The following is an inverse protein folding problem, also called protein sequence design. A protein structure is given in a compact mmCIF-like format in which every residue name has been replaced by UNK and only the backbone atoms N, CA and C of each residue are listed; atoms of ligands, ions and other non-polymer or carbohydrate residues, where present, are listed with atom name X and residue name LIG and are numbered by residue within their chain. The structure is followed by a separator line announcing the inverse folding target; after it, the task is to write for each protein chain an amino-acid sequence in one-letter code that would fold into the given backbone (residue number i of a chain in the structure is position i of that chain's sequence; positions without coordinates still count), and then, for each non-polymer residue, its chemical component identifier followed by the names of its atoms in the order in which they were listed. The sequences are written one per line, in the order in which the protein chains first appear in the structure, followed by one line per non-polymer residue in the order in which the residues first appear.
data_IF_868780470529
#
_entry.id   IF_868780470529
#
_cell.length_a   1.000
_cell.length_b   1.000
_cell.length_c   1.000
_cell.angle_alpha   90.00
_cell.angle_beta   90.00
_cell.angle_gamma   90.00
#
_symmetry.space_group_name_H-M   'P 1'
#
loop_
_entity.id
_entity.type
_entity.pdbx_description
1 polymer ?
#
# COMPACT_ATOMS: atom_id res chain seq x y z
N UNK A 1 -8.98 -15.11 1.60
CA UNK A 1 -9.96 -14.60 2.38
C UNK A 1 -10.25 -12.97 1.82
N UNK A 2 -11.73 -12.55 2.13
CA UNK A 2 -11.90 -11.30 1.67
C UNK A 2 -10.90 -9.66 2.28
N UNK A 3 -10.76 -9.08 1.28
CA UNK A 3 -10.72 -7.36 1.51
C UNK A 3 -11.48 -7.14 2.34
N UNK A 4 -11.68 -6.51 3.73
CA UNK A 4 -12.25 -5.26 4.14
C UNK A 4 -12.88 -4.14 3.69
N UNK A 5 -14.17 -3.99 4.27
CA UNK A 5 -15.02 -2.58 3.71
C UNK A 5 -13.88 -2.24 3.29
N UNK A 6 -13.14 -1.41 4.11
CA UNK A 6 -12.37 -0.19 4.12
C UNK A 6 -11.25 -0.45 3.55
N UNK A 7 -10.74 -1.44 3.15
CA UNK A 7 -9.99 -2.01 2.03
C UNK A 7 -10.46 -1.35 1.69
N UNK A 8 -11.51 -2.16 0.55
CA UNK A 8 -12.27 -2.05 -0.85
C UNK A 8 -12.88 -0.65 -1.23
N UNK A 9 -12.84 0.17 -0.72
CA UNK A 9 -12.97 1.41 -0.30
C UNK A 9 -12.09 2.54 -0.66
N UNK A 10 -10.82 2.59 0.06
CA UNK A 10 -9.28 3.02 -0.65
C UNK A 10 -9.48 2.40 -1.32
N UNK A 11 -9.72 1.13 -1.92
CA UNK A 11 -8.38 1.01 -3.27
C UNK A 11 -9.76 1.27 -4.64
N UNK A 12 -11.04 1.98 -4.25
CA UNK A 12 -12.07 2.27 -5.22
C UNK A 12 -11.26 3.83 -5.66
N UNK A 13 -11.35 4.20 -4.49
CA UNK A 13 -10.56 5.74 -4.19
C UNK A 13 -10.01 5.71 -5.39
N UNK A 14 -8.52 4.90 -5.12
CA UNK A 14 -7.26 5.17 -5.58
C UNK A 14 -7.32 4.85 -7.65
N UNK A 15 -8.05 3.83 -7.66
CA UNK A 15 -8.56 3.33 -8.69
C UNK A 15 -9.41 4.72 -9.54
N UNK A 16 -10.16 5.46 -9.15
CA UNK A 16 -10.96 6.29 -9.32
C UNK A 16 -10.12 7.83 -9.75
N UNK A 17 -9.13 7.63 -8.91
CA UNK A 17 -7.89 8.63 -9.36
C UNK A 17 -6.75 8.25 -10.27
N UNK A 18 -7.04 7.41 -10.64
CA UNK A 18 -6.02 6.64 -11.47
C UNK A 18 -4.82 7.17 -11.20
N UNK A 19 -4.57 6.68 -9.70
CA UNK A 19 -3.24 6.75 -8.78
C UNK A 19 -2.42 5.17 -9.06
N UNK A 20 -0.77 5.19 -9.65
CA UNK A 20 -0.51 3.78 -9.37
C UNK A 20 -0.17 3.44 -7.71
N UNK A 21 -0.86 2.68 -7.84
CA UNK A 21 -0.65 1.79 -6.27
C UNK A 21 -0.62 0.28 -6.00
N UNK A 22 -0.12 -0.34 -5.06
CA UNK A 22 -0.19 -1.87 -5.17
C UNK A 22 -0.62 -2.10 -3.57
N UNK A 23 -1.16 -3.40 -3.72
CA UNK A 23 -1.68 -3.72 -2.50
C UNK A 23 -0.94 -4.93 -1.89
N UNK A 24 -1.01 -4.25 -0.36
CA UNK A 24 -0.35 -5.63 0.49
C UNK A 24 1.47 -5.40 -0.01
N UNK A 25 2.06 -4.38 0.26
CA UNK A 25 2.84 -4.22 -0.50
C UNK A 25 3.87 -4.64 0.65
N UNK A 26 5.22 -5.30 0.37
CA UNK A 26 6.25 -5.56 1.88
C UNK A 26 7.43 -5.02 1.34
N UNK A 27 8.14 -4.81 2.02
CA UNK A 27 9.29 -4.18 1.76
C UNK A 27 10.63 -5.11 2.33
N UNK A 28 11.43 -5.94 1.78
CA UNK A 28 11.97 -6.73 2.54
C UNK A 28 13.34 -5.93 3.62
N UNK A 29 13.54 -5.18 2.39
CA UNK A 29 14.97 -4.18 3.33
C UNK A 29 14.27 -3.34 4.26
N UNK A 30 13.22 -3.51 4.77
CA UNK A 30 13.00 -2.63 6.16
C UNK A 30 12.04 -3.43 6.96
N UNK A 31 12.75 -3.69 8.05
CA UNK A 31 12.27 -4.45 8.98
C UNK A 31 11.89 -3.65 9.84
N UNK A 32 10.99 -4.49 11.09
CA UNK A 32 9.86 -3.37 12.54
C UNK A 32 11.46 -4.23 13.22
N UNK A 33 11.22 -3.37 14.59
CA UNK A 33 12.22 -3.81 15.71
C UNK A 33 12.48 -5.61 15.87
N UNK A 34 11.01 -5.96 15.63
CA UNK A 34 11.10 -7.50 15.96
C UNK A 34 11.77 -8.01 14.58
N UNK A 35 11.68 -7.88 13.94
CA UNK A 35 12.73 -8.49 12.46
C UNK A 35 12.54 -8.74 11.97
N UNK A 36 10.65 -8.46 11.63
CA UNK A 36 9.55 -8.78 10.58
C UNK A 36 9.92 -7.90 9.33
N UNK A 37 9.88 -8.24 7.99
CA UNK A 37 9.54 -6.98 7.11
C UNK A 37 8.51 -6.28 7.24
N UNK A 38 8.47 -4.91 7.06
CA UNK A 38 7.66 -4.02 7.07
C UNK A 38 6.72 -4.05 5.52
N UNK A 39 5.07 -4.16 6.35
CA UNK A 39 4.13 -4.37 5.45
C UNK A 39 2.93 -3.57 5.32
N UNK A 40 2.53 -2.87 4.32
CA UNK A 40 1.74 -1.86 4.24
C UNK A 40 0.67 -2.13 3.01
N UNK A 41 -0.47 -1.85 3.41
CA UNK A 41 -1.57 -2.32 2.49
C UNK A 41 -1.95 -1.77 1.35
N UNK A 42 -1.55 -0.18 1.26
CA UNK A 42 -1.59 0.00 0.10
C UNK A 42 -0.23 1.20 0.24
N UNK A 43 0.33 1.05 -0.92
CA UNK A 43 1.60 1.66 -1.43
C UNK A 43 1.38 2.23 -2.59
N UNK A 44 1.58 4.17 -2.66
CA UNK A 44 1.24 4.93 -4.00
C UNK A 44 1.84 5.03 -4.61
N UNK A 45 2.54 5.14 -5.62
CA UNK A 45 3.48 5.87 -6.74
C UNK A 45 3.94 6.89 -7.25
N UNK A 46 4.75 7.92 -7.20
CA UNK A 46 4.44 9.05 -8.31
C UNK A 46 4.19 8.70 -10.06
N UNK A 47 4.29 9.77 -10.27
CA UNK A 47 4.83 9.52 -11.17
C UNK A 47 6.07 9.27 -12.63
N UNK A 48 7.31 9.20 -11.47
CA UNK A 48 8.58 8.79 -11.24
C UNK A 48 8.60 7.44 -11.17
N UNK A 49 7.41 6.70 -10.33
CA UNK A 49 8.04 5.44 -10.17
C UNK A 49 8.31 5.54 -8.69
N UNK A 50 8.51 6.58 -8.01
CA UNK A 50 9.05 6.47 -6.85
C UNK A 50 7.79 6.52 -5.68
N UNK A 51 7.95 6.24 -4.49
CA UNK A 51 6.42 5.96 -3.80
C UNK A 51 6.24 7.13 -2.81
N UNK A 52 5.35 7.83 -3.21
CA UNK A 52 4.49 9.14 -3.09
C UNK A 52 3.82 8.76 -1.55
N UNK A 53 3.15 8.16 -0.71
CA UNK A 53 2.92 7.63 -0.02
C UNK A 53 2.39 6.02 0.55
N UNK A 54 2.29 6.38 1.36
CA UNK A 54 1.68 4.93 2.11
C UNK A 54 0.31 4.84 3.13
N UNK A 55 -0.44 3.59 2.89
CA UNK A 55 -1.40 3.80 3.92
C UNK A 55 -1.53 2.24 4.82
N UNK A 56 -1.68 2.18 5.95
CA UNK A 56 -1.76 1.07 6.95
C UNK A 56 -3.06 1.19 7.45
N UNK A 57 -3.98 0.02 6.91
CA UNK A 57 -5.05 0.10 7.36
C UNK A 57 -5.36 -0.41 8.76
#
# INVERSE_FOLDING_TARGET
MNASRGEIKIREILEEAELNFKVKYIFPDLKSPSGRPLRFDFVIFDDDGKIDFMIEY
#
